data_IF_711812328367
#
_entry.id   IF_711812328367
#
_cell.length_a   1.000
_cell.length_b   1.000
_cell.length_c   1.000
_cell.angle_alpha   90.00
_cell.angle_beta   90.00
_cell.angle_gamma   90.00
#
_symmetry.space_group_name_H-M   'P 1'
#
loop_
_entity.id
_entity.type
_entity.pdbx_description
1 polymer ?
#
# COMPACT_ATOMS: atom_id res chain seq x y z
N UNK A 1 -7.47 -42.33 29.75
CA UNK A 1 -6.23 -41.96 30.28
C UNK A 1 -4.91 -42.22 28.79
N UNK A 2 -4.51 -41.17 28.22
CA UNK A 2 -3.72 -41.79 27.30
C UNK A 2 -2.30 -42.21 28.17
N UNK A 3 -1.44 -43.35 27.37
CA UNK A 3 -0.39 -44.18 27.85
C UNK A 3 0.81 -42.84 27.91
N UNK A 4 1.57 -42.51 28.61
CA UNK A 4 2.83 -42.24 29.15
C UNK A 4 3.49 -41.50 27.56
N UNK A 5 3.70 -42.88 27.24
CA UNK A 5 4.40 -43.29 25.97
C UNK A 5 4.05 -42.49 24.82
N UNK A 6 2.64 -42.35 24.50
CA UNK A 6 1.92 -41.63 23.66
C UNK A 6 2.16 -40.37 23.63
N UNK A 7 1.91 -39.77 25.15
CA UNK A 7 1.91 -38.06 25.41
C UNK A 7 3.74 -37.91 25.24
N UNK A 8 4.87 -38.98 25.46
CA UNK A 8 6.09 -38.46 24.92
C UNK A 8 6.26 -38.32 23.50
N UNK A 9 5.76 -38.96 22.87
CA UNK A 9 6.28 -39.35 21.53
C UNK A 9 5.22 -37.90 20.81
N UNK A 10 4.38 -37.70 21.29
CA UNK A 10 3.22 -36.75 20.57
C UNK A 10 3.96 -35.21 20.89
N UNK A 11 4.84 -34.87 21.70
CA UNK A 11 5.61 -33.65 22.96
C UNK A 11 6.74 -33.61 21.50
N UNK A 12 7.66 -35.00 21.26
CA UNK A 12 8.57 -35.06 20.44
C UNK A 12 8.85 -35.07 19.24
N UNK A 13 7.68 -35.24 18.90
CA UNK A 13 7.09 -35.47 17.13
C UNK A 13 7.10 -33.78 16.71
N UNK A 14 6.68 -32.95 17.80
CA UNK A 14 6.27 -31.78 17.12
C UNK A 14 7.35 -30.15 16.55
N UNK A 15 8.81 -30.70 16.99
CA UNK A 15 9.59 -30.07 16.30
C UNK A 15 9.66 -29.51 14.94
N UNK A 16 10.25 -31.00 13.78
CA UNK A 16 9.69 -30.79 12.47
C UNK A 16 8.52 -30.01 11.96
N UNK A 17 7.68 -30.12 12.40
CA UNK A 17 6.42 -29.50 11.89
C UNK A 17 6.22 -28.26 12.29
N UNK A 18 6.91 -27.83 13.26
CA UNK A 18 7.08 -26.25 13.43
C UNK A 18 7.77 -25.56 12.45
N UNK A 19 8.80 -26.39 12.69
CA UNK A 19 10.22 -25.80 11.33
C UNK A 19 9.82 -25.77 9.99
N UNK A 20 8.92 -26.78 9.41
CA UNK A 20 8.56 -26.62 8.22
C UNK A 20 7.29 -25.40 8.20
N UNK A 21 6.77 -25.41 9.32
CA UNK A 21 5.53 -24.96 9.04
C UNK A 21 6.39 -23.35 9.11
N UNK A 22 6.91 -22.76 10.15
CA UNK A 22 8.11 -21.42 10.20
C UNK A 22 8.61 -21.06 9.13
N UNK A 23 8.77 -22.03 8.22
CA UNK A 23 9.83 -22.27 6.71
C UNK A 23 8.88 -21.70 5.81
N UNK A 24 6.92 -22.42 5.53
CA UNK A 24 6.04 -22.72 4.47
C UNK A 24 5.55 -21.03 4.29
N UNK A 25 5.32 -20.15 5.94
CA UNK A 25 4.81 -19.14 5.62
C UNK A 25 5.36 -18.09 4.72
N UNK A 26 6.64 -18.25 4.85
CA UNK A 26 7.55 -17.24 4.26
C UNK A 26 8.30 -17.88 3.13
N UNK A 27 7.92 -18.90 2.41
CA UNK A 27 8.86 -19.57 1.29
C UNK A 27 9.37 -18.19 -0.04
N UNK A 28 11.01 -18.40 -0.01
CA UNK A 28 11.37 -17.52 -1.05
C UNK A 28 11.24 -18.73 -2.37
N UNK A 29 10.60 -19.44 -2.47
CA UNK A 29 10.47 -20.42 -3.38
C UNK A 29 9.85 -20.02 -4.35
N UNK A 30 10.36 -20.62 -5.95
CA UNK A 30 9.66 -19.99 -7.06
C UNK A 30 9.35 -21.17 -8.31
N UNK A 31 8.73 -21.10 -9.01
CA UNK A 31 9.01 -21.83 -10.13
C UNK A 31 9.97 -22.40 -11.14
N UNK A 32 10.81 -23.06 -10.88
CA UNK A 32 12.60 -23.30 -11.60
C UNK A 32 12.49 -24.88 -12.06
N UNK A 33 12.63 -25.19 -12.98
CA UNK A 33 13.34 -26.26 -13.67
C UNK A 33 14.54 -26.83 -13.53
N UNK A 34 15.15 -25.79 -12.64
CA UNK A 34 16.76 -26.49 -11.81
C UNK A 34 16.54 -26.65 -10.15
N UNK A 35 16.36 -28.21 -9.93
CA UNK A 35 16.47 -28.49 -8.76
C UNK A 35 17.13 -28.05 -7.33
N UNK A 36 18.79 -28.03 -8.11
CA UNK A 36 19.47 -27.35 -6.97
C UNK A 36 19.45 -25.91 -6.36
N UNK A 37 18.47 -25.38 -7.46
CA UNK A 37 18.52 -23.95 -6.75
C UNK A 37 17.42 -23.84 -5.68
N UNK A 38 15.71 -24.79 -5.58
CA UNK A 38 15.06 -24.78 -5.13
C UNK A 38 15.81 -25.05 -3.28
N UNK A 39 16.47 -26.29 -3.54
CA UNK A 39 17.82 -26.62 -2.47
C UNK A 39 17.91 -25.47 -1.71
N UNK A 40 19.29 -24.78 -2.54
CA UNK A 40 19.96 -23.21 -1.89
C UNK A 40 19.00 -22.74 -1.23
N UNK A 41 18.11 -22.15 -1.91
CA UNK A 41 16.66 -21.22 -1.19
C UNK A 41 16.06 -21.63 -0.26
N UNK A 42 15.65 -22.85 -0.13
CA UNK A 42 15.46 -23.61 1.11
C UNK A 42 16.17 -23.35 2.30
N UNK A 43 17.78 -24.12 2.03
CA UNK A 43 18.44 -24.27 3.12
C UNK A 43 18.82 -22.65 4.04
N UNK A 44 19.14 -21.72 2.82
CA UNK A 44 19.64 -20.19 3.23
C UNK A 44 18.40 -19.46 3.42
N UNK A 45 16.97 -19.64 3.11
CA UNK A 45 15.89 -18.66 3.73
C UNK A 45 14.97 -19.38 4.38
N UNK A 46 15.03 -20.40 4.10
CA UNK A 46 13.85 -21.34 4.86
C UNK A 46 14.90 -21.70 6.51
N UNK A 47 15.54 -22.88 6.29
CA UNK A 47 16.00 -23.32 7.51
C UNK A 47 17.37 -22.45 8.15
N UNK A 48 17.85 -21.39 7.35
CA UNK A 48 18.71 -20.85 8.13
C UNK A 48 18.51 -18.88 9.03
N UNK A 49 17.26 -18.74 8.36
CA UNK A 49 16.44 -18.00 8.61
C UNK A 49 15.73 -18.11 9.79
N UNK A 50 15.31 -19.56 9.73
CA UNK A 50 14.74 -20.07 11.25
C UNK A 50 15.25 -20.49 12.20
N UNK A 51 16.76 -20.80 12.18
CA UNK A 51 17.63 -21.29 12.96
C UNK A 51 17.90 -19.84 13.78
N UNK A 52 18.21 -18.87 12.81
CA UNK A 52 18.79 -17.49 13.01
C UNK A 52 17.49 -16.89 14.24
N UNK A 53 16.74 -17.21 14.08
CA UNK A 53 15.41 -16.60 14.97
C UNK A 53 15.47 -16.83 15.80
N UNK A 54 15.43 -18.27 15.95
CA UNK A 54 15.29 -19.10 17.27
C UNK A 54 16.25 -19.05 18.29
N UNK A 55 17.75 -18.55 17.94
CA UNK A 55 18.87 -18.30 18.43
C UNK A 55 18.41 -17.28 18.99
N UNK A 56 18.08 -15.97 17.69
CA UNK A 56 17.69 -14.62 18.45
C UNK A 56 16.47 -14.46 19.66
N UNK A 57 15.68 -15.19 19.61
CA UNK A 57 14.80 -15.36 20.47
C UNK A 57 15.03 -15.63 21.88
N UNK A 58 16.32 -16.83 21.78
CA UNK A 58 16.58 -17.33 23.07
C UNK A 58 17.75 -16.34 23.84
N UNK A 59 18.53 -15.53 22.84
CA UNK A 59 19.77 -14.66 23.53
C UNK A 59 19.10 -13.32 23.94
N UNK A 60 17.97 -12.71 23.26
CA UNK A 60 16.93 -11.30 23.61
C UNK A 60 15.31 -11.85 24.38
N UNK A 61 15.32 -12.60 25.14
CA UNK A 61 14.04 -12.79 25.37
C UNK A 61 13.22 -11.14 26.03
N UNK A 62 13.56 -10.52 25.96
CA UNK A 62 12.69 -9.11 25.89
C UNK A 62 12.30 -8.59 24.77
N UNK A 63 12.49 -8.91 23.72
CA UNK A 63 11.72 -8.73 22.36
C UNK A 63 10.94 -9.61 21.58
N UNK A 64 9.58 -9.09 22.19
CA UNK A 64 8.33 -9.83 21.59
C UNK A 64 8.69 -9.60 20.08
N UNK A 65 9.63 -9.65 18.87
CA UNK A 65 9.29 -9.75 17.61
C UNK A 65 8.99 -10.82 16.98
N UNK A 66 7.98 -10.58 15.91
CA UNK A 66 7.63 -11.87 14.97
C UNK A 66 8.64 -12.06 13.90
N UNK A 67 8.42 -13.24 13.17
CA UNK A 67 9.31 -13.72 12.59
C UNK A 67 9.42 -12.55 11.04
N UNK A 68 8.04 -12.06 10.64
CA UNK A 68 7.99 -11.44 10.09
C UNK A 68 9.01 -10.12 10.16
N UNK A 69 8.46 -9.61 11.10
CA UNK A 69 9.62 -8.37 11.52
C UNK A 69 11.16 -8.84 11.66
N UNK A 70 11.46 -9.77 12.22
CA UNK A 70 12.68 -10.36 12.08
C UNK A 70 13.35 -10.38 10.63
N UNK A 71 12.57 -10.69 9.41
CA UNK A 71 12.93 -10.96 8.11
C UNK A 71 13.12 -9.67 7.29
N UNK A 72 12.15 -8.62 7.86
CA UNK A 72 12.59 -7.50 7.40
C UNK A 72 13.35 -6.40 7.91
N UNK A 73 14.10 -6.91 9.45
CA UNK A 73 15.11 -6.12 9.67
C UNK A 73 16.22 -7.00 9.19
N UNK A 74 16.22 -8.21 9.12
CA UNK A 74 17.42 -8.86 8.28
C UNK A 74 18.00 -8.26 6.95
N UNK A 75 16.33 -8.07 6.16
CA UNK A 75 16.69 -7.27 4.57
C UNK A 75 17.12 -6.25 4.87
N UNK A 76 16.93 -5.18 5.31
CA UNK A 76 16.86 -3.79 5.54
C UNK A 76 18.56 -4.00 6.00
N UNK A 77 19.01 -4.81 6.94
CA UNK A 77 20.71 -5.06 7.27
C UNK A 77 21.27 -5.29 5.86
N UNK A 78 21.06 -6.61 5.41
CA UNK A 78 21.73 -7.08 4.65
C UNK A 78 21.66 -6.06 3.19
N UNK A 79 21.15 -5.19 2.81
CA UNK A 79 20.49 -4.50 1.85
C UNK A 79 21.21 -2.86 2.03
N UNK A 80 20.63 -2.46 3.49
CA UNK A 80 21.38 -1.32 3.82
C UNK A 80 23.38 -0.88 4.05
N UNK A 81 23.28 -2.54 4.21
CA UNK A 81 24.87 -2.72 5.38
C UNK A 81 24.44 -1.76 6.67
N UNK A 82 24.69 -2.84 7.32
CA UNK A 82 24.60 -2.26 9.04
C UNK A 82 26.23 -1.50 9.62
N UNK A 83 26.26 -0.47 9.65
CA UNK A 83 27.32 -0.04 9.94
C UNK A 83 27.60 -0.74 11.13
N UNK A 84 27.96 -2.06 11.64
CA UNK A 84 28.20 -2.34 12.94
C UNK A 84 30.23 -2.28 12.96
N UNK A 85 30.30 -1.33 14.12
CA UNK A 85 31.64 -1.03 14.05
C UNK A 85 32.09 -2.21 15.33
N UNK A 86 33.29 -2.32 15.17
CA UNK A 86 34.11 -3.64 16.11
C UNK A 86 33.79 -4.69 16.15
N UNK A 87 34.57 -5.09 15.16
CA UNK A 87 35.59 -6.20 15.46
C UNK A 87 36.56 -6.36 14.47
N UNK A 88 37.73 -5.73 14.94
CA UNK A 88 39.07 -6.19 14.86
C UNK A 88 39.76 -6.38 15.80
N UNK A 89 41.01 -7.56 15.20
CA UNK A 89 42.13 -7.29 14.58
C UNK A 89 42.30 -8.32 13.57
N UNK A 90 42.35 -7.68 12.39
CA UNK A 90 43.50 -8.75 11.14
C UNK A 90 43.68 -7.64 9.99
N UNK A 91 44.96 -6.85 9.71
CA UNK A 91 45.22 -6.62 8.75
C UNK A 91 45.34 -7.16 7.43
N UNK A 92 44.92 -6.79 6.52
CA UNK A 92 44.27 -7.44 5.28
C UNK A 92 43.24 -6.63 4.31
N UNK A 93 44.27 -5.40 3.42
CA UNK A 93 43.81 -4.81 2.38
C UNK A 93 42.28 -4.10 1.91
N UNK A 94 42.48 -3.14 1.36
CA UNK A 94 41.41 -2.19 1.31
C UNK A 94 40.58 -2.53 -0.07
N UNK A 95 39.75 -2.49 0.13
CA UNK A 95 38.72 -2.04 -1.66
C UNK A 95 38.24 -2.70 -2.53
N UNK A 96 36.88 -3.33 -2.92
CA UNK A 96 37.06 -2.79 -3.72
C UNK A 96 34.96 -3.48 -3.92
N UNK A 97 34.53 -2.54 -4.67
CA UNK A 97 32.68 -2.35 -5.30
C UNK A 97 31.91 -2.73 -3.88
N UNK A 98 31.97 -1.25 -3.27
CA UNK A 98 30.40 -1.91 -2.41
C UNK A 98 29.70 -0.90 -3.24
N UNK A 99 29.07 -1.65 -3.90
CA UNK A 99 27.21 -1.06 -4.60
C UNK A 99 26.20 -0.45 -3.58
N UNK A 100 26.79 1.29 -3.45
CA UNK A 100 26.04 1.92 -2.71
C UNK A 100 24.50 1.69 -3.25
N UNK A 101 23.80 0.68 -3.21
CA UNK A 101 22.21 1.06 -2.57
C UNK A 101 21.96 1.72 -1.37
N UNK A 102 22.15 3.04 -1.26
CA UNK A 102 21.55 3.53 -0.72
C UNK A 102 20.00 3.76 -0.87
N UNK A 103 19.08 2.84 -0.28
CA UNK A 103 17.48 3.54 -0.64
C UNK A 103 17.52 5.05 0.25
N UNK A 104 17.96 6.03 -0.64
CA UNK A 104 17.18 7.17 -0.38
C UNK A 104 15.76 7.49 -0.65
N UNK A 105 15.45 7.13 1.11
CA UNK A 105 14.45 7.30 1.48
C UNK A 105 13.74 8.85 0.58
N UNK A 106 12.91 9.08 -0.86
CA UNK A 106 12.22 9.58 -1.20
C UNK A 106 11.26 10.40 -0.79
N UNK A 107 11.43 11.43 0.19
CA UNK A 107 10.37 12.04 0.92
C UNK A 107 9.61 12.79 -0.43
N UNK A 108 8.03 12.32 -0.38
CA UNK A 108 7.33 13.59 -1.21
C UNK A 108 6.66 14.17 -0.69
N UNK A 109 7.39 15.67 -0.98
CA UNK A 109 6.44 17.04 -0.43
C UNK A 109 5.76 17.28 -1.68
N UNK A 110 4.47 18.14 -0.95
CA UNK A 110 3.22 18.32 -1.73
C UNK A 110 3.83 19.89 -2.08
N UNK A 111 3.24 19.95 -3.35
CA UNK A 111 3.53 21.86 -3.66
C UNK A 111 2.00 21.88 -4.50
N UNK A 112 2.02 23.44 -4.08
CA UNK A 112 0.64 24.08 -3.80
C UNK A 112 0.16 24.42 -5.22
N UNK A 113 1.48 24.37 -6.15
CA UNK A 113 1.06 25.19 -7.80
C UNK A 113 0.90 23.76 -8.72
N UNK A 114 0.21 24.48 -9.55
CA UNK A 114 -0.28 23.86 -10.94
C UNK A 114 0.73 22.99 -11.82
N UNK A 115 0.21 21.44 -11.58
CA UNK A 115 1.21 19.88 -12.25
C UNK A 115 1.72 20.21 -13.18
N UNK A 116 1.42 21.21 -14.57
CA UNK A 116 1.94 21.54 -15.63
C UNK A 116 2.96 21.69 -16.03
N UNK A 117 3.25 22.63 -14.82
CA UNK A 117 4.29 23.74 -15.05
C UNK A 117 5.91 23.10 -14.77
N UNK A 118 5.67 21.46 -14.10
CA UNK A 118 6.84 21.37 -13.44
C UNK A 118 7.60 19.70 -14.03
N UNK A 119 8.12 20.00 -14.92
CA UNK A 119 8.80 18.69 -15.76
C UNK A 119 10.14 19.18 -15.03
N UNK A 120 10.54 18.34 -14.01
CA UNK A 120 11.97 18.39 -13.58
C UNK A 120 12.64 17.24 -13.48
N UNK A 121 14.19 17.81 -13.32
CA UNK A 121 15.03 17.09 -13.37
C UNK A 121 15.56 16.02 -12.18
N UNK A 122 15.76 14.89 -11.95
CA UNK A 122 16.00 14.88 -10.43
C UNK A 122 17.30 15.37 -9.97
N UNK A 123 17.32 16.06 -8.81
CA UNK A 123 18.35 16.71 -8.83
C UNK A 123 19.82 15.87 -7.98
N UNK A 124 19.38 14.53 -7.67
CA UNK A 124 20.56 13.55 -7.29
C UNK A 124 21.15 13.27 -8.52
N UNK A 125 20.23 12.67 -9.49
CA UNK A 125 20.73 12.34 -10.67
C UNK A 125 21.95 13.22 -11.65
N UNK A 126 21.50 14.29 -11.38
CA UNK A 126 21.89 15.93 -12.14
C UNK A 126 22.99 16.45 -10.76
N UNK A 127 23.14 16.05 -9.94
CA UNK A 127 24.50 16.15 -8.84
C UNK A 127 25.67 15.15 -9.38
N UNK A 128 25.07 13.38 -9.57
CA UNK A 128 25.78 12.58 -9.34
C UNK A 128 26.86 13.10 -10.70
N UNK A 129 25.84 13.78 -12.37
CA UNK A 129 26.19 13.56 -13.32
C UNK A 129 27.59 14.96 -13.30
N UNK A 130 26.94 16.08 -12.49
CA UNK A 130 28.10 17.36 -12.21
C UNK A 130 29.60 16.81 -11.71
N UNK A 131 29.24 15.69 -11.24
CA UNK A 131 30.86 14.86 -10.63
C UNK A 131 31.44 14.46 -12.11
N UNK A 132 31.24 14.13 -12.99
CA UNK A 132 31.58 13.22 -13.84
C UNK A 132 31.62 14.18 -15.72
N UNK A 133 30.16 15.18 -15.75
CA UNK A 133 30.18 15.51 -16.86
C UNK A 133 29.76 17.17 -16.84
N UNK A 134 29.70 17.64 -18.07
CA UNK A 134 29.66 18.94 -18.11
C UNK A 134 27.62 19.47 -17.75
N UNK A 135 27.56 20.79 -17.47
CA UNK A 135 26.31 20.87 -16.69
C UNK A 135 24.82 20.42 -17.86
N UNK A 136 25.25 20.73 -19.25
CA UNK A 136 24.46 20.60 -20.28
C UNK A 136 24.47 18.98 -20.34
N UNK A 137 25.45 18.10 -20.44
CA UNK A 137 25.29 16.83 -20.21
C UNK A 137 24.36 16.04 -19.26
N UNK A 138 24.88 16.55 -17.74
CA UNK A 138 24.34 16.45 -16.51
C UNK A 138 22.93 16.33 -16.50
N UNK A 139 22.31 17.49 -17.05
CA UNK A 139 20.92 17.98 -16.86
C UNK A 139 20.25 16.98 -17.92
N UNK A 140 20.57 16.80 -19.22
CA UNK A 140 20.39 16.00 -20.46
C UNK A 140 20.22 14.52 -19.78
N UNK A 141 20.99 13.66 -19.01
CA UNK A 141 21.57 12.80 -18.35
C UNK A 141 20.26 12.70 -17.32
N UNK A 142 20.21 13.58 -16.45
CA UNK A 142 19.40 13.32 -15.21
C UNK A 142 17.86 12.97 -15.78
N UNK A 143 17.73 12.27 -14.57
CA UNK A 143 16.21 10.99 -15.13
C UNK A 143 15.11 12.30 -14.58
N UNK A 144 13.68 12.30 -15.73
CA UNK A 144 12.76 13.29 -15.83
C UNK A 144 12.13 12.46 -14.55
N UNK A 145 11.55 13.44 -13.55
CA UNK A 145 10.83 13.64 -12.72
C UNK A 145 9.57 13.60 -12.85
N UNK A 146 8.16 13.09 -12.93
CA UNK A 146 7.42 12.88 -12.41
C UNK A 146 6.14 13.65 -11.37
N UNK A 147 5.81 14.87 -11.11
CA UNK A 147 4.97 14.98 -9.72
C UNK A 147 3.53 13.75 -9.75
N UNK A 148 3.64 12.84 -9.11
CA UNK A 148 2.43 11.78 -9.02
C UNK A 148 1.65 13.16 -8.15
N UNK A 149 0.42 13.67 -8.86
CA UNK A 149 -1.14 14.48 -7.82
C UNK A 149 -1.42 13.09 -6.97
N UNK A 150 -0.98 13.37 -5.67
CA UNK A 150 -2.02 12.07 -4.95
C UNK A 150 -3.50 12.61 -5.57
N UNK A 151 -4.14 11.44 -5.30
CA UNK A 151 -5.48 11.15 -5.66
C UNK A 151 -6.42 11.21 -4.23
N UNK A 152 -6.80 12.28 -3.36
CA UNK A 152 -7.40 12.63 -2.19
C UNK A 152 -8.83 12.95 -2.26
N UNK A 153 -9.70 12.15 -1.42
CA UNK A 153 -10.90 12.19 -1.15
C UNK A 153 -11.28 12.79 0.02
N UNK A 154 -11.74 13.84 0.03
CA UNK A 154 -12.11 14.58 1.53
C UNK A 154 -14.14 14.17 1.73
N UNK A 155 -14.24 13.88 2.68
CA UNK A 155 -15.73 13.30 2.78
C UNK A 155 -16.17 14.48 3.57
N UNK A 156 -17.13 14.82 3.37
CA UNK A 156 -17.53 15.99 4.53
C UNK A 156 -19.12 15.60 4.93
N UNK A 157 -19.70 15.93 6.03
CA UNK A 157 -20.76 15.62 6.48
C UNK A 157 -21.54 17.22 7.09
N UNK A 158 -22.19 17.22 5.86
CA UNK A 158 -23.12 18.19 6.49
C UNK A 158 -25.13 17.75 7.06
N UNK A 159 -25.02 16.68 7.24
CA UNK A 159 -26.71 15.93 7.55
C UNK A 159 -26.00 16.31 9.44
N UNK A 160 -27.51 15.98 9.83
CA UNK A 160 -27.68 15.93 11.36
C UNK A 160 -27.52 14.61 11.53
N UNK A 161 -27.11 13.40 10.81
CA UNK A 161 -26.64 12.09 11.62
C UNK A 161 -25.21 11.78 11.28
N UNK A 162 -24.34 11.03 11.90
CA UNK A 162 -23.38 10.77 12.15
C UNK A 162 -23.00 9.86 10.85
N UNK A 163 -21.84 10.05 9.88
CA UNK A 163 -22.01 9.06 8.86
C UNK A 163 -20.47 8.07 9.43
N UNK A 164 -21.08 6.83 9.61
CA UNK A 164 -20.29 5.67 9.33
C UNK A 164 -19.44 5.63 8.01
N UNK A 165 -18.27 6.05 7.62
CA UNK A 165 -18.01 5.97 6.30
C UNK A 165 -17.33 4.54 6.34
N UNK A 166 -17.58 3.80 4.94
CA UNK A 166 -16.74 2.72 5.12
C UNK A 166 -16.05 2.72 3.66
N UNK A 167 -14.91 1.79 3.02
CA UNK A 167 -14.66 1.37 1.97
C UNK A 167 -14.63 -0.37 2.08
N UNK A 168 -14.97 -0.51 0.02
CA UNK A 168 -14.79 -2.14 -0.02
C UNK A 168 -13.91 -2.10 -0.92
N UNK A 169 -12.90 -2.71 -1.09
CA UNK A 169 -12.59 -2.95 -1.99
C UNK A 169 -12.48 -4.05 -2.97
N UNK A 170 -12.61 -3.94 -3.97
CA UNK A 170 -13.08 -5.27 -4.73
C UNK A 170 -12.50 -6.75 -4.67
N UNK A 171 -13.15 -7.65 -4.17
CA UNK A 171 -12.73 -9.16 -3.64
C UNK A 171 -12.10 -8.71 -2.39
N UNK A 172 -12.03 -7.93 -1.48
CA UNK A 172 -11.76 -7.18 0.01
C UNK A 172 -13.01 -7.60 0.90
N UNK A 173 -13.39 -7.76 2.05
CA UNK A 173 -13.84 -7.12 3.49
C UNK A 173 -14.07 -5.58 3.33
N UNK A 174 -15.31 -5.33 3.33
CA UNK A 174 -15.31 -3.62 4.21
C UNK A 174 -14.83 -3.32 5.29
N UNK A 175 -13.94 -2.33 4.85
CA UNK A 175 -13.34 -1.14 6.24
C UNK A 175 -14.03 -0.35 6.72
N UNK A 176 -13.99 -0.27 7.90
CA UNK A 176 -14.38 1.41 8.67
C UNK A 176 -13.32 2.25 8.01
N UNK A 177 -13.55 3.51 7.85
CA UNK A 177 -12.76 4.63 7.74
C UNK A 177 -12.84 5.40 8.69
N UNK A 178 -13.74 5.59 9.22
CA UNK A 178 -13.86 7.32 10.03
C UNK A 178 -15.75 7.11 10.52
N UNK A 179 -16.10 7.48 11.36
CA UNK A 179 -17.39 7.81 11.83
C UNK A 179 -17.18 9.48 12.19
N UNK A 180 -17.94 10.40 11.01
CA UNK A 180 -17.97 11.75 10.57
C UNK A 180 -19.22 11.87 11.24
N UNK A 181 -19.09 12.99 12.26
CA UNK A 181 -20.24 13.68 13.47
C UNK A 181 -20.47 14.95 12.45
N UNK A 182 -21.72 15.15 12.47
CA UNK A 182 -22.48 16.56 12.12
C UNK A 182 -21.79 17.56 11.98
N UNK A 183 -21.06 18.49 10.51
CA UNK A 183 -20.17 19.56 10.39
C UNK A 183 -18.73 18.87 10.21
N UNK A 184 -18.31 17.53 10.11
CA UNK A 184 -17.04 17.41 10.42
C UNK A 184 -16.52 16.93 8.95
N UNK A 185 -14.99 16.43 9.21
CA UNK A 185 -14.79 16.13 7.42
C UNK A 185 -13.51 15.13 8.10
N UNK A 186 -13.22 14.26 6.62
CA UNK A 186 -12.51 12.61 6.80
C UNK A 186 -11.78 13.04 5.67
N UNK A 187 -10.13 12.90 5.13
CA UNK A 187 -9.68 12.59 3.60
C UNK A 187 -9.17 11.31 3.82
N UNK A 188 -8.88 10.96 2.69
CA UNK A 188 -8.12 9.77 2.44
C UNK A 188 -7.48 9.56 0.88
N UNK A 189 -6.54 9.26 0.57
CA UNK A 189 -5.60 9.28 -0.39
C UNK A 189 -5.65 7.77 -1.27
N UNK A 190 -6.21 7.52 -1.99
CA UNK A 190 -5.97 6.46 -3.38
C UNK A 190 -4.85 6.25 -4.04
N UNK A 191 -3.85 4.77 -3.54
CA UNK A 191 -2.83 4.28 -4.55
C UNK A 191 -3.77 4.39 -5.55
N UNK A 192 -2.45 4.07 -6.51
CA UNK A 192 -2.76 3.52 -8.00
C UNK A 192 -2.95 2.08 -7.99
N UNK A 193 -3.89 1.52 -8.81
CA UNK A 193 -4.81 0.62 -9.43
C UNK A 193 -5.78 0.28 -8.03
N UNK A 194 -6.10 1.58 -7.43
CA UNK A 194 -7.03 1.21 -6.30
C UNK A 194 -8.38 1.14 -7.19
N UNK A 195 -9.62 0.14 -6.73
CA UNK A 195 -10.59 0.05 -7.31
C UNK A 195 -11.60 -0.08 -5.79
N UNK A 196 -12.98 0.36 -6.12
CA UNK A 196 -13.61 0.01 -5.28
C UNK A 196 -14.46 0.90 -5.24
N UNK A 197 -15.71 0.98 -3.94
CA UNK A 197 -16.96 1.83 -2.91
C UNK A 197 -16.48 2.57 -1.66
N UNK A 198 -17.31 3.48 -1.83
CA UNK A 198 -17.14 4.47 -0.49
C UNK A 198 -18.84 4.30 -0.40
N UNK A 199 -19.18 4.30 0.69
CA UNK A 199 -20.71 4.12 1.39
C UNK A 199 -20.87 4.56 2.74
N UNK A 200 -21.79 4.81 3.41
CA UNK A 200 -22.17 5.31 4.34
C UNK A 200 -23.04 3.41 5.16
N UNK A 201 -22.50 2.72 5.71
CA UNK A 201 -23.12 1.27 6.58
C UNK A 201 -23.92 2.00 7.32
N UNK A 202 -24.59 2.67 7.58
CA UNK A 202 -25.76 2.73 8.68
C UNK A 202 -27.36 3.35 7.65
N UNK A 203 -27.98 3.21 8.57
CA UNK A 203 -29.81 3.07 7.72
C UNK A 203 -30.22 2.31 7.21
N UNK A 204 -31.27 2.15 6.90
CA UNK A 204 -32.62 1.77 6.16
C UNK A 204 -33.00 1.84 5.12
N UNK A 205 -33.26 1.39 3.71
CA UNK A 205 -33.60 1.71 2.70
C UNK A 205 -32.70 1.66 1.28
N UNK A 206 -32.02 1.05 1.36
CA UNK A 206 -30.55 0.63 0.49
C UNK A 206 -29.05 1.03 1.10
N UNK A 207 -28.28 1.19 -0.10
CA UNK A 207 -27.03 1.75 0.20
C UNK A 207 -26.82 2.77 -0.93
N UNK A 208 -26.46 3.98 -1.15
CA UNK A 208 -25.49 4.85 -1.84
C UNK A 208 -23.94 5.12 -2.02
N UNK A 209 -23.71 4.17 -3.44
CA UNK A 209 -22.10 4.30 -3.48
C UNK A 209 -21.71 5.09 -4.36
N UNK A 210 -20.67 5.80 -3.90
CA UNK A 210 -19.60 6.58 -4.55
C UNK A 210 -18.36 5.28 -4.84
N UNK A 211 -18.42 5.22 -6.34
CA UNK A 211 -17.37 3.86 -6.94
C UNK A 211 -16.38 5.06 -7.78
N UNK A 212 -15.47 4.47 -7.52
CA UNK A 212 -13.98 5.10 -7.70
C UNK A 212 -12.99 3.76 -8.53
N UNK A 213 -12.61 3.90 -9.50
CA UNK A 213 -11.58 3.41 -9.86
C UNK A 213 -10.20 3.97 -10.33
N UNK A 214 -8.85 3.60 -9.53
CA UNK A 214 -7.33 4.65 -10.40
C UNK A 214 -6.96 3.91 -10.94
N UNK A 215 -6.98 4.17 -12.85
CA UNK A 215 -6.17 3.42 -13.47
C UNK A 215 -4.75 3.62 -13.30
N UNK A 216 -3.90 2.13 -13.18
CA UNK A 216 -2.50 2.17 -12.15
C UNK A 216 -1.56 2.45 -13.97
N UNK A 217 -1.80 3.25 -15.28
CA UNK A 217 -0.76 3.31 -16.32
C UNK A 217 -0.81 5.19 -16.60
N UNK A 218 -2.01 5.34 -16.40
CA UNK A 218 -2.25 6.86 -16.91
C UNK A 218 -2.67 7.46 -15.57
N UNK A 219 -3.38 7.00 -14.38
CA UNK A 219 -3.66 7.55 -13.27
C UNK A 219 -5.31 8.48 -13.61
N UNK A 220 -5.43 7.95 -14.61
CA UNK A 220 -7.60 8.70 -15.15
C UNK A 220 -7.79 7.42 -14.13
N UNK A 221 -8.91 8.41 -13.08
CA UNK A 221 -9.82 7.92 -12.23
C UNK A 221 -11.56 7.68 -13.16
N UNK A 222 -11.77 6.67 -12.62
CA UNK A 222 -13.06 6.78 -13.12
C UNK A 222 -13.95 6.76 -12.07
N UNK A 223 -15.03 7.01 -12.34
CA UNK A 223 -16.12 7.38 -10.58
C UNK A 223 -17.59 7.64 -11.29
N UNK A 224 -18.60 6.82 -10.06
CA UNK A 224 -19.69 7.76 -10.39
C UNK A 224 -20.15 7.35 -8.91
N UNK A 225 -21.67 7.68 -9.28
CA UNK A 225 -22.59 7.47 -8.35
C UNK A 225 -23.41 5.97 -7.88
N UNK A 226 -23.74 5.11 -7.69
CA UNK A 226 -24.99 4.48 -7.61
C UNK A 226 -25.76 4.05 -6.55
N UNK A 227 -26.85 4.16 -7.06
CA UNK A 227 -28.37 3.65 -5.97
C UNK A 227 -28.92 1.91 -6.28
N UNK A 228 -28.20 1.50 -6.77
CA UNK A 228 -28.78 0.01 -7.39
C UNK A 228 -29.20 -0.67 -6.47
N UNK A 229 -28.53 -0.51 -5.83
CA UNK A 229 -29.04 -1.44 -4.27
C UNK A 229 -29.55 -0.61 -3.41
N UNK A 230 -30.41 0.67 -3.65
CA UNK A 230 -31.19 1.63 -2.86
C UNK A 230 -30.61 2.92 -2.83
N UNK A 231 -31.15 3.73 -1.81
CA UNK A 231 -30.88 4.86 -1.41
C UNK A 231 -31.06 5.11 0.17
N UNK A 232 -29.92 5.30 1.08
CA UNK A 232 -29.57 5.70 2.60
C UNK A 232 -29.73 7.23 2.65
N UNK A 233 -27.96 7.57 2.24
CA UNK A 233 -27.84 8.93 2.40
C UNK A 233 -27.52 9.31 0.94
N UNK A 234 -28.05 11.20 1.41
CA UNK A 234 -27.90 12.01 0.13
C UNK A 234 -26.20 12.37 -0.55
N UNK A 235 -25.72 11.83 -1.62
CA UNK A 235 -24.40 12.35 -1.25
C UNK A 235 -24.40 12.98 -2.69
N UNK A 236 -23.50 14.58 -2.91
CA UNK A 236 -22.84 14.69 -3.97
C UNK A 236 -21.40 15.02 -4.25
N UNK A 237 -20.56 14.63 -5.19
CA UNK A 237 -19.18 14.72 -5.58
C UNK A 237 -19.07 15.60 -6.45
N UNK A 238 -17.94 16.07 -6.47
CA UNK A 238 -17.02 17.37 -6.84
C UNK A 238 -16.01 17.00 -7.27
N UNK A 239 -15.50 16.40 -8.46
CA UNK A 239 -14.40 16.04 -9.23
C UNK A 239 -13.44 17.14 -9.36
N UNK A 240 -11.92 16.87 -9.59
CA UNK A 240 -11.03 17.89 -9.99
C UNK A 240 -10.95 19.11 -11.04
N UNK A 241 -12.01 18.63 -12.28
CA UNK A 241 -11.87 18.94 -13.24
C UNK A 241 -13.21 20.30 -13.29
N UNK A 242 -13.75 19.94 -12.51
CA UNK A 242 -15.01 20.82 -11.57
C UNK A 242 -16.46 19.90 -11.77
N UNK A 243 -16.60 18.83 -12.68
CA UNK A 243 -17.85 18.15 -12.58
C UNK A 243 -18.49 18.07 -11.60
N UNK A 244 -19.73 17.78 -11.59
CA UNK A 244 -20.32 17.54 -10.11
C UNK A 244 -21.53 16.72 -10.56
N UNK A 245 -22.05 15.69 -9.64
CA UNK A 245 -22.73 14.61 -9.52
C UNK A 245 -23.16 14.78 -8.52
N UNK A 246 -24.81 14.45 -8.53
CA UNK A 246 -26.03 14.49 -7.55
C UNK A 246 -26.69 13.03 -6.91
N UNK A 247 -26.66 12.29 -6.06
CA UNK A 247 -27.77 11.37 -5.83
C UNK A 247 -28.22 11.74 -4.59
N UNK A 248 -29.60 12.68 -4.38
CA UNK A 248 -29.79 12.80 -3.61
C UNK A 248 -31.35 11.94 -2.85
N UNK A 249 -31.96 11.26 -3.95
CA UNK A 249 -33.40 10.45 -3.81
C UNK A 249 -32.74 9.33 -4.98
N UNK A 250 -33.65 8.06 -4.39
CA UNK A 250 -33.92 6.84 -5.22
C UNK A 250 -33.71 6.69 -6.65
N UNK A 251 -34.47 7.65 -7.36
CA UNK A 251 -34.33 8.05 -8.88
C UNK A 251 -33.43 8.93 -9.41
N UNK A 252 -32.20 9.35 -8.79
CA UNK A 252 -31.08 10.40 -9.08
C UNK A 252 -30.64 10.09 -10.19
N UNK A 253 -30.64 11.34 -11.20
CA UNK A 253 -30.40 11.16 -12.67
C UNK A 253 -28.91 10.58 -12.89
N UNK A 254 -27.75 11.50 -12.11
CA UNK A 254 -26.88 11.15 -12.30
C UNK A 254 -25.55 10.22 -11.44
N UNK A 255 -27.13 8.78 -11.09
CA UNK A 255 -26.53 7.74 -10.88
C UNK A 255 -27.05 6.54 -11.18
N UNK A 256 -26.20 5.40 -10.96
CA UNK A 256 -26.74 4.25 -11.64
C UNK A 256 -28.13 3.96 -10.94
N UNK A 257 -28.92 3.81 -11.73
CA UNK A 257 -30.38 2.84 -11.67
C UNK A 257 -30.23 1.18 -11.29
N UNK A 258 -29.64 1.16 -12.44
CA UNK A 258 -29.65 -0.52 -12.87
C UNK A 258 -27.83 -0.22 -13.60
N UNK A 259 -27.71 -1.73 -13.89
CA UNK A 259 -25.70 -2.19 -14.11
C UNK A 259 -25.62 -1.70 -15.33
N UNK A 260 -26.45 -1.56 -16.06
CA UNK A 260 -26.14 -1.63 -17.64
C UNK A 260 -26.37 0.17 -18.41
N UNK A 261 -26.02 0.90 -17.14
CA UNK A 261 -26.28 2.63 -17.82
C UNK A 261 -25.14 2.90 -17.81
N UNK A 262 -24.76 2.58 -18.64
CA UNK A 262 -22.59 3.31 -18.77
C UNK A 262 -22.48 4.90 -18.85
N UNK A 263 -23.74 5.15 -19.27
CA UNK A 263 -23.72 6.84 -19.16
C UNK A 263 -23.48 7.59 -17.73
N UNK A 264 -23.77 6.73 -17.17
CA UNK A 264 -23.29 7.48 -15.62
C UNK A 264 -21.65 7.16 -14.93
N UNK A 265 -20.57 6.73 -16.23
CA UNK A 265 -19.34 6.92 -15.67
C UNK A 265 -18.59 7.75 -16.07
N UNK A 266 -17.89 8.42 -15.25
CA UNK A 266 -17.40 9.40 -15.23
C UNK A 266 -15.48 9.37 -15.03
N UNK A 267 -15.47 9.93 -15.81
CA UNK A 267 -13.52 10.29 -16.08
C UNK A 267 -12.87 11.71 -15.71
N UNK A 268 -11.86 11.41 -14.68
CA UNK A 268 -11.00 12.47 -14.94
C UNK A 268 -9.59 12.27 -14.13
N UNK A 269 -8.67 13.38 -14.44
CA UNK A 269 -7.18 13.06 -14.18
C UNK A 269 -7.49 13.12 -12.50
N UNK A 270 -6.25 12.70 -12.40
CA UNK A 270 -5.72 12.51 -11.08
C UNK A 270 -5.74 13.78 -10.29
N UNK A 271 -6.50 14.01 -8.62
CA UNK A 271 -6.27 15.25 -8.10
C UNK A 271 -7.53 14.94 -6.56
N UNK A 272 -8.03 16.30 -6.17
CA UNK A 272 -8.73 16.34 -4.89
C UNK A 272 -10.42 16.04 -5.73
N UNK A 273 -10.94 15.16 -4.77
CA UNK A 273 -12.48 15.05 -5.18
C UNK A 273 -12.91 15.41 -3.55
N UNK A 274 -13.90 16.24 -3.58
CA UNK A 274 -14.65 16.50 -2.49
C UNK A 274 -16.19 15.71 -2.78
N UNK A 275 -16.60 15.04 -2.07
CA UNK A 275 -17.79 14.07 -1.29
C UNK A 275 -18.39 14.34 -0.10
N UNK A 276 -19.50 15.46 -0.43
CA UNK A 276 -20.50 16.08 0.59
C UNK A 276 -21.63 14.73 0.88
N UNK A 277 -21.75 14.38 1.88
CA UNK A 277 -22.91 14.17 2.67
C UNK A 277 -24.25 15.22 2.87
N UNK A 278 -25.29 15.84 1.99
CA UNK A 278 -26.05 16.98 1.85
C UNK A 278 -27.57 16.45 1.16
N UNK A 279 -28.74 17.38 1.65
CA UNK A 279 -29.90 17.42 1.02
C UNK A 279 -29.37 18.14 -0.42
#
# INVERSE_FOLDING_TARGET
MKPQVVVDYNKGRQGTDLSDQLSAYYTCLKRSVKWYQKMAFELIFGTSIVNSYLIYKENYTTSNINILQFRESLVRSLLLGSSSENLKPGSGQQSTSQTKYKLVDHKLEEIEESARNIRRRCTGCYEQGRKQQSREASYAAAKKTVLIMPIDIVFINRLSQTINLVKTRNNRPSRQIANIHPGGSVSCSLPDGWSGNFRHAGGTGGITLFEVSVRANDRNVYYDLSVIDGFNVPMKVRAPDGTRLKALHRRARDAYLFPADNSKTHASRAGKFIVTFER
#
